data_IF_769004740890
#
_entry.id   IF_769004740890
#
_cell.length_a   1.000
_cell.length_b   1.000
_cell.length_c   1.000
_cell.angle_alpha   90.00
_cell.angle_beta   90.00
_cell.angle_gamma   90.00
#
_symmetry.space_group_name_H-M   'P 1'
#
loop_
_entity.id
_entity.type
_entity.pdbx_description
1 polymer ?
#
# COMPACT_ATOMS: atom_id res chain seq x y z
N UNK A 1 53.02 17.07 -73.82
CA UNK A 1 53.71 15.20 -74.06
C UNK A 1 52.92 14.01 -73.69
N UNK A 2 51.94 13.18 -74.38
CA UNK A 2 51.77 11.73 -74.37
C UNK A 2 53.88 11.00 -74.66
N UNK A 3 53.49 10.05 -74.08
CA UNK A 3 52.38 8.92 -74.05
C UNK A 3 52.15 7.85 -73.35
N UNK A 4 50.87 6.99 -73.37
CA UNK A 4 50.50 5.56 -73.49
C UNK A 4 50.61 4.75 -72.37
N UNK A 5 50.02 3.83 -72.32
CA UNK A 5 49.12 2.98 -72.91
C UNK A 5 48.14 1.89 -71.53
N UNK A 6 46.83 2.02 -71.65
CA UNK A 6 45.71 0.86 -72.25
C UNK A 6 46.50 -0.82 -71.57
N UNK A 7 45.27 -1.10 -70.87
CA UNK A 7 44.32 -2.51 -71.77
C UNK A 7 43.30 -3.09 -70.96
N UNK A 8 41.92 -3.29 -71.19
CA UNK A 8 40.89 -4.27 -71.31
C UNK A 8 40.88 -5.10 -69.42
N UNK A 9 39.36 -5.85 -69.48
CA UNK A 9 38.57 -5.56 -70.20
C UNK A 9 37.14 -6.21 -69.57
N UNK A 10 35.90 -5.47 -69.06
CA UNK A 10 34.86 -6.46 -69.13
C UNK A 10 34.35 -7.37 -67.96
N UNK A 11 33.39 -7.58 -67.61
CA UNK A 11 32.45 -8.28 -67.37
C UNK A 11 31.32 -7.72 -66.77
N UNK A 12 30.75 -7.95 -66.94
CA UNK A 12 28.59 -7.63 -66.91
C UNK A 12 27.93 -9.38 -65.88
N UNK A 13 27.79 -9.35 -64.79
CA UNK A 13 26.94 -10.08 -63.98
C UNK A 13 25.77 -9.36 -63.29
N UNK A 14 24.85 -9.17 -63.40
CA UNK A 14 23.62 -8.31 -62.76
C UNK A 14 23.46 -9.45 -61.15
N UNK A 15 23.29 -8.44 -60.18
CA UNK A 15 22.64 -8.83 -58.87
C UNK A 15 21.41 -8.07 -59.08
N UNK A 16 20.71 -9.05 -58.75
CA UNK A 16 18.78 -8.95 -58.66
C UNK A 16 18.73 -7.97 -57.47
N UNK A 17 17.96 -6.96 -57.90
CA UNK A 17 17.04 -6.77 -56.80
C UNK A 17 15.85 -7.18 -55.89
N UNK A 18 16.49 -8.59 -54.90
CA UNK A 18 15.62 -9.11 -53.70
C UNK A 18 15.44 -7.88 -52.61
N UNK A 19 14.33 -7.26 -52.81
CA UNK A 19 13.72 -6.50 -51.61
C UNK A 19 13.77 -7.25 -50.48
N UNK A 20 14.60 -6.69 -49.32
CA UNK A 20 14.74 -6.51 -48.02
C UNK A 20 13.52 -6.27 -47.48
N UNK A 21 12.74 -7.19 -46.73
CA UNK A 21 11.39 -6.66 -45.96
C UNK A 21 11.83 -5.96 -44.77
N UNK A 22 11.42 -4.47 -44.79
CA UNK A 22 11.75 -3.90 -43.41
C UNK A 22 10.86 -4.73 -42.19
N UNK A 23 11.35 -5.60 -42.03
CA UNK A 23 10.88 -6.11 -40.38
C UNK A 23 11.18 -4.93 -39.58
N UNK A 24 10.12 -3.52 -39.74
CA UNK A 24 9.90 -2.97 -38.56
C UNK A 24 10.03 -3.68 -37.15
N UNK A 25 10.68 -3.51 -36.27
CA UNK A 25 11.04 -4.45 -34.73
C UNK A 25 9.59 -3.55 -33.94
N UNK A 26 8.41 -4.07 -34.23
CA UNK A 26 7.39 -3.79 -33.63
C UNK A 26 8.08 -4.22 -31.99
N UNK A 27 8.32 -2.81 -31.16
CA UNK A 27 8.55 -3.34 -29.64
C UNK A 27 7.36 -3.10 -28.86
N UNK A 28 6.76 -4.40 -28.71
CA UNK A 28 5.68 -4.73 -27.97
C UNK A 28 5.20 -3.75 -26.48
N UNK A 29 4.65 -2.85 -26.53
CA UNK A 29 4.06 -1.59 -25.45
C UNK A 29 3.10 -2.51 -24.81
N UNK A 30 3.07 -3.75 -24.43
CA UNK A 30 2.22 -4.33 -24.46
C UNK A 30 2.49 -4.92 -22.52
N UNK A 31 3.56 -4.29 -21.92
CA UNK A 31 4.26 -5.21 -20.60
C UNK A 31 4.52 -4.14 -19.29
N UNK A 32 3.36 -3.10 -19.38
CA UNK A 32 3.70 -2.29 -18.43
C UNK A 32 2.59 -2.14 -17.19
N UNK A 33 1.44 -2.85 -17.73
CA UNK A 33 0.43 -2.04 -16.85
C UNK A 33 0.00 -3.62 -15.70
N UNK A 34 0.55 -4.66 -15.40
CA UNK A 34 0.27 -5.39 -14.61
C UNK A 34 0.63 -5.32 -13.15
N UNK A 35 2.32 -4.69 -12.87
CA UNK A 35 2.55 -4.19 -12.09
C UNK A 35 2.03 -3.18 -10.96
N UNK A 36 1.56 -1.88 -11.30
CA UNK A 36 1.08 -0.89 -10.96
C UNK A 36 -0.62 -1.36 -10.39
N UNK A 37 -1.26 -2.22 -10.80
CA UNK A 37 -2.39 -2.70 -10.41
C UNK A 37 -2.25 -3.34 -9.48
N UNK A 38 -1.31 -4.12 -9.22
CA UNK A 38 -0.63 -5.20 -7.90
C UNK A 38 -0.51 -4.43 -6.91
N UNK A 39 0.45 -3.27 -6.80
CA UNK A 39 0.51 -2.42 -5.67
C UNK A 39 -0.79 -1.21 -5.15
N UNK A 40 -1.52 -1.17 -6.18
CA UNK A 40 -2.82 -0.52 -6.16
C UNK A 40 -3.33 -1.68 -5.08
N UNK A 41 -4.07 -2.63 -5.54
CA UNK A 41 -4.84 -3.60 -4.88
C UNK A 41 -4.02 -3.99 -3.47
N UNK A 42 -2.29 -4.13 -3.28
CA UNK A 42 -1.87 -4.48 -1.87
C UNK A 42 -1.90 -3.49 -1.27
N UNK A 43 -2.34 -2.45 -1.53
CA UNK A 43 -2.30 -0.99 -0.88
C UNK A 43 -4.01 -1.02 -0.25
N UNK A 44 -5.04 -1.49 -0.80
CA UNK A 44 -5.94 -1.48 -0.61
C UNK A 44 -6.48 -2.51 0.75
N UNK A 45 -5.52 -3.63 -0.06
CA UNK A 45 -5.78 -4.92 1.04
C UNK A 45 -5.22 -3.99 2.36
N UNK A 46 -4.32 -3.81 2.14
CA UNK A 46 -3.97 -2.62 3.44
C UNK A 46 -4.87 -1.43 4.30
N UNK A 47 -5.11 -1.02 3.75
CA UNK A 47 -6.33 -0.25 4.06
C UNK A 47 -7.82 -1.27 4.84
N UNK A 48 -8.44 -1.90 4.26
CA UNK A 48 -9.22 -3.48 4.33
C UNK A 48 -8.87 -4.01 5.54
N UNK A 49 -7.42 -4.23 5.82
CA UNK A 49 -6.87 -5.00 7.21
C UNK A 49 -7.01 -4.05 8.69
N UNK A 50 -7.09 -2.57 8.45
CA UNK A 50 -7.29 -1.89 9.24
C UNK A 50 -8.62 -1.68 9.76
N UNK A 51 -9.92 -0.92 8.55
CA UNK A 51 -11.00 -1.06 8.66
C UNK A 51 -11.73 -1.38 7.60
N UNK A 52 -12.18 -2.49 7.19
CA UNK A 52 -12.78 -2.77 6.05
C UNK A 52 -14.06 -1.97 5.78
N UNK A 53 -14.73 -1.95 6.80
CA UNK A 53 -15.85 -1.04 6.46
C UNK A 53 -16.26 0.33 6.18
N UNK A 54 -14.91 1.05 6.72
CA UNK A 54 -14.83 2.29 6.27
C UNK A 54 -14.18 2.53 4.95
N UNK A 55 -14.09 1.40 4.04
CA UNK A 55 -13.40 1.04 3.03
C UNK A 55 -14.62 1.34 1.90
N UNK A 56 -15.21 -0.14 1.99
CA UNK A 56 -16.71 -0.42 1.62
C UNK A 56 -17.97 0.54 2.05
N UNK A 57 -17.48 1.61 2.65
CA UNK A 57 -18.40 2.70 3.19
C UNK A 57 -19.78 1.49 3.46
N UNK A 58 -19.49 0.72 4.25
CA UNK A 58 -20.84 0.02 4.80
C UNK A 58 -21.32 0.20 6.19
N UNK A 59 -22.10 -0.03 6.90
CA UNK A 59 -22.09 -0.38 8.63
C UNK A 59 -21.28 -1.64 9.03
N UNK A 60 -20.73 -0.76 10.07
CA UNK A 60 -19.83 -1.65 10.64
C UNK A 60 -20.54 -2.62 11.62
N UNK A 61 -19.86 -4.34 11.90
CA UNK A 61 -20.61 -5.16 12.65
C UNK A 61 -20.88 -5.06 13.77
N UNK A 62 -21.94 -5.35 14.56
CA UNK A 62 -22.56 -4.27 15.91
C UNK A 62 -22.31 -5.22 16.81
N UNK A 63 -22.08 -7.02 16.68
CA UNK A 63 -21.77 -7.94 17.53
C UNK A 63 -20.17 -8.13 17.90
N UNK A 64 -19.73 -8.52 19.23
CA UNK A 64 -18.33 -9.18 19.02
C UNK A 64 -18.01 -10.46 18.34
N UNK A 65 -16.96 -10.40 17.23
CA UNK A 65 -16.09 -11.14 16.07
C UNK A 65 -16.31 -12.77 17.41
N UNK A 66 -16.86 -13.42 16.64
CA UNK A 66 -17.32 -15.19 17.07
C UNK A 66 -15.94 -15.45 17.58
N UNK A 67 -14.72 -15.53 16.98
CA UNK A 67 -13.66 -15.89 17.63
C UNK A 67 -12.38 -15.07 18.37
N UNK A 68 -13.28 -13.57 18.32
CA UNK A 68 -12.62 -13.14 19.25
C UNK A 68 -12.72 -13.88 21.03
N UNK A 69 -11.17 -13.84 21.44
CA UNK A 69 -10.97 -14.97 22.58
C UNK A 69 -11.45 -13.97 23.87
N UNK A 70 -12.20 -14.39 24.92
CA UNK A 70 -12.66 -14.02 26.48
C UNK A 70 -11.47 -13.39 26.91
N UNK A 71 -10.10 -13.54 26.73
CA UNK A 71 -8.95 -12.92 27.45
C UNK A 71 -8.81 -11.85 26.58
N UNK A 72 -9.23 -11.22 25.62
CA UNK A 72 -9.26 -9.89 25.07
C UNK A 72 -10.57 -8.94 25.58
N UNK A 73 -9.59 -7.70 25.72
CA UNK A 73 -10.49 -6.48 26.19
C UNK A 73 -11.49 -5.48 25.50
N UNK A 74 -11.87 -6.26 24.27
CA UNK A 74 -12.24 -5.35 23.25
C UNK A 74 -13.64 -6.03 23.01
N UNK A 75 -14.17 -5.28 22.42
CA UNK A 75 -16.20 -5.43 22.33
C UNK A 75 -16.61 -5.07 20.96
N UNK A 76 -17.56 -4.96 20.50
CA UNK A 76 -18.56 -4.61 19.15
C UNK A 76 -17.48 -4.76 17.76
N UNK A 77 -17.74 -3.93 17.19
CA UNK A 77 -17.52 -3.73 15.41
C UNK A 77 -15.36 -3.59 15.87
N UNK A 78 -14.60 -3.55 16.76
CA UNK A 78 -13.39 -2.96 16.62
C UNK A 78 -13.32 -4.44 16.86
N UNK A 79 -13.48 -5.57 17.32
CA UNK A 79 -13.11 -7.23 17.10
C UNK A 79 -13.04 -7.59 15.95
N UNK A 80 -14.03 -6.97 15.06
CA UNK A 80 -13.99 -7.37 13.55
C UNK A 80 -12.42 -6.87 12.46
N UNK A 81 -11.87 -5.88 13.03
CA UNK A 81 -10.67 -5.76 12.36
C UNK A 81 -9.96 -6.50 12.81
N UNK A 82 -9.05 -7.52 11.23
CA UNK A 82 -7.79 -8.00 10.95
C UNK A 82 -6.69 -7.74 12.03
N UNK A 83 -6.49 -5.89 12.37
CA UNK A 83 -5.28 -5.46 13.08
C UNK A 83 -5.48 -5.74 14.61
N UNK A 84 -6.60 -6.07 14.88
CA UNK A 84 -7.09 -6.70 16.26
C UNK A 84 -6.91 -7.33 16.85
N UNK A 85 -6.58 -8.69 16.02
CA UNK A 85 -6.17 -9.91 16.30
C UNK A 85 -4.90 -10.20 16.33
N UNK A 86 -4.72 -9.69 14.50
CA UNK A 86 -3.00 -9.84 13.95
C UNK A 86 -1.97 -9.21 14.26
N UNK A 87 -2.50 -7.68 14.89
CA UNK A 87 -1.66 -6.49 15.51
C UNK A 87 -1.07 -5.73 13.97
N UNK A 88 -0.69 -4.73 14.49
CA UNK A 88 -0.45 -3.41 13.18
C UNK A 88 0.96 -4.08 13.06
N UNK A 89 2.02 -4.40 13.63
CA UNK A 89 3.51 -5.31 13.32
C UNK A 89 2.64 -6.48 12.62
N UNK A 90 2.11 -7.20 12.48
CA UNK A 90 1.65 -8.63 11.57
C UNK A 90 2.18 -9.51 12.52
N UNK A 91 2.38 -9.79 13.87
CA UNK A 91 2.76 -10.41 14.67
C UNK A 91 2.02 -11.04 15.35
N UNK A 92 0.55 -10.48 16.17
CA UNK A 92 -0.31 -10.69 17.05
C UNK A 92 0.43 -10.46 18.02
N UNK A 93 0.03 -12.05 19.04
CA UNK A 93 0.29 -12.21 20.32
C UNK A 93 1.88 -12.65 20.55
N UNK A 94 2.92 -12.33 19.19
CA UNK A 94 4.16 -12.42 19.23
C UNK A 94 5.20 -10.91 19.08
N UNK A 95 3.70 -10.02 18.96
CA UNK A 95 4.36 -8.58 18.33
C UNK A 95 3.66 -7.34 19.05
N UNK A 96 3.50 -6.88 19.16
CA UNK A 96 3.08 -5.50 19.44
C UNK A 96 2.11 -5.66 20.97
N UNK A 97 1.60 -6.59 20.32
CA UNK A 97 0.23 -6.50 21.22
C UNK A 97 0.49 -8.02 21.82
N UNK A 98 1.71 -8.38 22.08
CA UNK A 98 2.05 -9.61 23.12
C UNK A 98 1.67 -9.34 24.61
N UNK A 99 1.05 -7.73 24.77
CA UNK A 99 0.61 -7.70 26.52
C UNK A 99 -0.37 -6.09 25.86
N UNK A 100 -1.05 -6.41 26.87
CA UNK A 100 -1.71 -4.99 27.33
C UNK A 100 -3.61 -5.25 26.92
N UNK A 101 -4.14 -3.91 26.61
CA UNK A 101 -5.33 -3.73 25.62
C UNK A 101 -5.85 -4.89 24.83
N UNK A 102 -5.09 -5.10 24.01
CA UNK A 102 -4.68 -5.27 22.67
C UNK A 102 -4.18 -7.05 22.40
N UNK A 103 -3.95 -7.08 23.57
CA UNK A 103 -3.76 -8.57 23.89
C UNK A 103 -4.72 -9.73 23.47
N UNK A 104 -4.61 -10.75 22.86
CA UNK A 104 -5.77 -11.75 22.04
C UNK A 104 -5.05 -13.25 22.58
N UNK A 105 -4.16 -13.67 22.42
CA UNK A 105 -2.78 -14.79 22.45
C UNK A 105 -3.07 -15.27 20.59
N UNK A 106 -3.95 -14.79 20.11
CA UNK A 106 -4.06 -15.16 18.60
C UNK A 106 -2.19 -14.51 17.54
N UNK A 107 -2.14 -15.13 16.93
CA UNK A 107 -1.08 -15.16 16.30
C UNK A 107 -1.17 -14.40 15.44
N UNK A 108 0.24 -13.82 14.64
CA UNK A 108 0.15 -13.11 13.50
C UNK A 108 -0.06 -13.32 12.10
N UNK A 109 -0.12 -12.69 11.40
CA UNK A 109 0.03 -13.20 9.66
C UNK A 109 1.41 -13.22 9.17
N UNK A 110 2.42 -13.02 9.99
CA UNK A 110 4.22 -12.92 8.81
C UNK A 110 4.25 -14.05 8.12
N UNK A 111 3.83 -15.26 9.02
CA UNK A 111 3.99 -16.41 8.34
C UNK A 111 3.04 -16.66 6.75
N UNK A 112 2.32 -15.68 6.55
CA UNK A 112 1.65 -15.79 5.40
C UNK A 112 2.09 -15.21 4.55
N UNK A 113 3.52 -14.39 4.53
CA UNK A 113 4.04 -13.77 3.26
C UNK A 113 4.84 -14.63 2.33
N UNK A 114 4.51 -14.49 0.95
CA UNK A 114 4.43 -15.38 -0.24
C UNK A 114 3.83 -16.51 -0.13
N UNK A 115 2.32 -16.90 0.62
CA UNK A 115 1.50 -17.67 0.38
C UNK A 115 0.99 -17.68 -0.31
N UNK A 116 0.05 -18.71 -1.53
CA UNK A 116 -0.93 -18.19 -2.06
C UNK A 116 -2.05 -17.52 -1.93
N UNK A 117 -2.24 -16.19 -2.77
CA UNK A 117 -3.41 -15.24 -2.39
C UNK A 117 -4.92 -15.95 -2.11
N UNK A 118 -4.97 -17.54 -2.85
CA UNK A 118 -6.30 -17.94 -3.27
C UNK A 118 -6.72 -18.09 -1.92
N UNK A 119 -5.57 -19.13 -1.51
CA UNK A 119 -5.58 -19.85 0.00
C UNK A 119 -5.62 -18.79 1.73
N UNK A 120 -5.02 -17.63 1.14
CA UNK A 120 -5.57 -16.93 1.87
C UNK A 120 -7.21 -16.20 2.03
N UNK A 121 -7.69 -15.67 0.76
CA UNK A 121 -9.12 -15.46 0.52
C UNK A 121 -10.11 -16.70 0.96
N UNK A 122 -9.65 -17.83 0.82
CA UNK A 122 -10.20 -18.83 1.52
C UNK A 122 -10.68 -18.76 2.70
N UNK A 123 -9.49 -18.38 3.25
CA UNK A 123 -9.05 -18.49 5.14
C UNK A 123 -9.84 -17.84 5.73
N UNK A 124 -10.70 -16.15 4.97
CA UNK A 124 -11.12 -15.51 5.34
C UNK A 124 -12.44 -15.94 4.84
N UNK A 125 -12.89 -16.69 4.66
CA UNK A 125 -14.30 -17.40 4.74
C UNK A 125 -14.08 -18.50 5.28
N UNK A 126 -13.46 -18.86 6.24
CA UNK A 126 -13.59 -20.12 7.10
C UNK A 126 -14.40 -20.14 8.24
N UNK A 127 -14.92 -21.07 9.16
CA UNK A 127 -15.72 -21.06 10.35
C UNK A 127 -14.92 -20.47 11.32
N UNK A 128 -13.36 -19.59 11.24
CA UNK A 128 -13.04 -19.16 12.18
C UNK A 128 -13.28 -17.81 12.05
N UNK A 129 -12.80 -17.03 10.90
CA UNK A 129 -12.73 -15.38 10.13
C UNK A 129 -14.33 -15.23 9.91
N UNK A 130 -15.21 -15.95 8.89
CA UNK A 130 -16.48 -15.85 9.32
C UNK A 130 -16.91 -14.48 8.12
N UNK A 131 -16.06 -14.01 7.53
CA UNK A 131 -16.62 -12.65 6.36
C UNK A 131 -17.30 -13.35 5.42
N UNK A 132 -18.24 -13.24 5.50
CA UNK A 132 -19.38 -13.32 4.56
C UNK A 132 -19.16 -12.31 3.10
N UNK A 133 -19.21 -13.44 1.82
CA UNK A 133 -19.34 -12.13 0.65
C UNK A 133 -20.29 -10.83 0.72
N UNK A 134 -21.21 -11.02 1.71
CA UNK A 134 -22.07 -9.83 2.06
C UNK A 134 -21.25 -8.66 3.10
N UNK A 135 -20.51 -9.28 3.72
CA UNK A 135 -19.46 -8.32 4.47
C UNK A 135 -18.50 -7.77 3.46
N UNK A 136 -17.41 -8.51 3.28
CA UNK A 136 -15.96 -8.33 2.26
C UNK A 136 -16.63 -8.65 0.84
N UNK A 137 -16.46 -8.27 -0.34
CA UNK A 137 -17.43 -9.07 -0.96
C UNK A 137 -15.75 -9.51 -1.80
N UNK A 138 -15.90 -10.84 -2.45
CA UNK A 138 -14.70 -11.23 -3.43
C UNK A 138 -13.72 -10.38 -3.78
N UNK A 139 -13.95 -9.30 -4.53
CA UNK A 139 -12.54 -8.26 -4.78
C UNK A 139 -12.04 -7.64 -3.37
N UNK A 140 -13.21 -7.57 -2.57
CA UNK A 140 -11.97 -6.97 -1.18
C UNK A 140 -11.09 -7.93 -0.24
N UNK A 141 -12.05 -9.08 -0.56
CA UNK A 141 -10.80 -10.98 -0.01
C UNK A 141 -9.88 -10.64 -0.28
N UNK A 142 -9.71 -10.98 -2.29
CA UNK A 142 -8.75 -10.39 -2.85
C UNK A 142 -7.65 -9.95 -2.59
N UNK A 143 -7.98 -8.62 -2.24
CA UNK A 143 -7.24 -7.26 -1.70
C UNK A 143 -6.72 -7.77 -0.79
N UNK A 144 -7.19 -7.68 0.37
CA UNK A 144 -6.50 -8.23 1.67
C UNK A 144 -5.88 -9.73 1.43
N UNK A 145 -5.97 -10.93 0.65
CA UNK A 145 -5.46 -11.92 0.53
C UNK A 145 -3.64 -11.68 -0.25
N UNK A 146 -3.77 -10.47 -1.50
CA UNK A 146 -2.46 -9.54 -2.13
C UNK A 146 -1.88 -9.47 -0.74
N UNK A 147 -2.35 -8.34 0.19
CA UNK A 147 -1.58 -7.79 0.74
C UNK A 147 -1.28 -8.72 2.46
N UNK A 148 -1.12 -9.44 2.18
CA UNK A 148 -1.77 -10.44 3.30
C UNK A 148 -0.16 -11.02 2.99
N UNK A 149 -0.18 -11.74 1.49
CA UNK A 149 1.09 -12.25 0.65
C UNK A 149 2.48 -11.42 0.59
N UNK A 150 1.90 -10.49 -0.14
CA UNK A 150 3.11 -9.52 -1.02
C UNK A 150 3.15 -8.25 -0.59
N UNK A 151 2.30 -7.43 0.88
CA UNK A 151 2.32 -5.73 1.24
C UNK A 151 2.53 -6.05 2.52
N UNK A 152 2.69 -7.67 3.47
CA UNK A 152 3.43 -7.25 4.46
C UNK A 152 5.09 -6.67 4.41
N UNK A 153 5.01 -5.95 5.46
CA UNK A 153 6.39 -5.75 5.97
C UNK A 153 7.41 -5.93 7.40
N UNK A 154 8.41 -6.60 7.63
CA UNK A 154 8.71 -7.03 8.92
C UNK A 154 9.18 -5.73 9.50
N UNK A 155 8.19 -5.48 10.71
CA UNK A 155 8.60 -3.67 10.99
C UNK A 155 9.80 -4.09 12.54
N UNK A 156 10.32 -5.41 13.09
CA UNK A 156 11.07 -5.38 13.24
C UNK A 156 12.89 -4.64 13.57
N UNK A 157 13.33 -4.71 12.10
CA UNK A 157 14.04 -4.23 11.86
C UNK A 157 14.25 -2.66 11.55
N UNK A 158 13.04 -2.25 11.69
CA UNK A 158 12.44 -0.79 11.38
C UNK A 158 11.95 -0.26 12.76
N UNK A 159 11.64 -0.60 13.29
CA UNK A 159 11.26 0.18 14.78
C UNK A 159 11.61 -0.62 15.71
N UNK A 160 12.01 -0.14 16.91
CA UNK A 160 12.89 -0.31 18.25
C UNK A 160 11.69 -0.84 19.00
N UNK A 161 11.04 -2.12 19.24
CA UNK A 161 10.07 -2.41 20.09
C UNK A 161 10.09 -1.67 21.79
N UNK A 162 11.19 -1.72 22.02
CA UNK A 162 11.64 -1.31 23.56
C UNK A 162 11.42 0.27 23.38
N UNK A 163 12.07 0.88 22.91
CA UNK A 163 12.06 2.50 22.83
C UNK A 163 11.03 3.13 21.93
N UNK A 164 9.80 1.77 20.86
CA UNK A 164 9.00 2.73 19.90
C UNK A 164 9.82 3.86 18.64
N UNK A 165 11.34 4.25 18.72
CA UNK A 165 11.64 4.16 18.25
C UNK A 165 12.03 3.93 16.57
N UNK A 166 11.61 4.89 15.22
CA UNK A 166 11.94 4.52 13.84
C UNK A 166 13.45 4.60 13.94
N UNK A 167 13.93 3.49 12.81
CA UNK A 167 15.23 3.44 12.68
C UNK A 167 15.64 4.27 11.84
N UNK A 168 15.24 4.93 11.04
CA UNK A 168 15.11 6.27 9.70
C UNK A 168 15.75 7.57 10.08
N UNK A 169 16.38 7.72 8.65
CA UNK A 169 16.85 9.56 8.95
C UNK A 169 15.73 10.48 8.80
N UNK A 170 15.48 11.27 10.21
CA UNK A 170 14.36 12.44 10.25
C UNK A 170 14.26 13.71 9.19
N UNK A 171 16.06 13.66 8.59
CA UNK A 171 15.82 14.59 7.89
C UNK A 171 16.02 14.28 6.61
N UNK A 172 15.75 13.09 6.39
CA UNK A 172 15.53 12.72 4.88
C UNK A 172 13.63 12.49 4.91
N UNK A 173 13.31 12.16 6.70
CA UNK A 173 11.77 12.12 6.07
C UNK A 173 11.18 13.60 6.05
N UNK A 174 11.98 14.58 6.56
CA UNK A 174 11.48 16.08 6.49
C UNK A 174 11.01 16.21 5.17
N UNK A 175 11.96 15.98 4.28
CA UNK A 175 11.80 15.83 2.69
C UNK A 175 10.42 15.32 2.36
N UNK A 176 9.98 14.53 2.54
CA UNK A 176 8.94 13.57 2.05
C UNK A 176 7.32 14.05 2.84
N UNK A 177 7.94 14.32 4.22
CA UNK A 177 6.96 14.97 4.76
C UNK A 177 5.92 16.65 4.15
N UNK A 178 6.95 17.57 4.07
CA UNK A 178 6.94 18.73 3.22
C UNK A 178 6.25 18.51 1.99
N UNK A 179 6.77 17.59 1.46
CA UNK A 179 6.13 17.40 0.04
C UNK A 179 4.81 16.78 -0.42
N UNK A 180 4.54 15.64 0.69
CA UNK A 180 3.11 14.93 0.77
C UNK A 180 2.25 14.66 1.66
N UNK A 181 2.49 15.21 3.13
CA UNK A 181 1.96 15.04 4.08
C UNK A 181 1.36 16.32 4.64
N UNK A 182 2.59 17.24 5.18
CA UNK A 182 2.30 18.87 5.53
C UNK A 182 1.21 20.02 4.48
N UNK A 183 0.28 19.30 3.48
CA UNK A 183 -0.60 19.54 2.81
C UNK A 183 -2.03 19.12 3.40
N UNK A 184 -1.93 18.37 3.99
CA UNK A 184 -2.88 17.60 4.99
C UNK A 184 -3.15 18.14 6.26
N UNK A 185 -1.73 17.82 7.13
CA UNK A 185 -1.49 17.65 8.54
C UNK A 185 -0.81 18.67 8.72
N UNK A 186 -0.47 19.64 7.96
CA UNK A 186 0.25 20.53 8.37
C UNK A 186 1.64 20.86 8.40
N UNK A 187 2.69 21.84 8.43
CA UNK A 187 3.80 21.70 8.62
C UNK A 187 4.50 21.39 10.15
N UNK A 188 3.41 21.60 10.84
CA UNK A 188 3.86 21.24 12.25
C UNK A 188 2.79 19.79 12.72
N UNK A 189 2.19 19.28 11.91
CA UNK A 189 1.14 18.12 12.38
C UNK A 189 0.18 18.17 13.22
N UNK A 190 -0.24 19.68 13.24
CA UNK A 190 -1.26 19.54 14.41
C UNK A 190 -2.81 19.75 13.55
N UNK A 191 -2.78 19.90 12.11
CA UNK A 191 -3.82 20.50 11.40
C UNK A 191 -4.83 19.97 11.39
N UNK A 192 -4.99 18.38 11.64
CA UNK A 192 -5.80 17.52 11.70
C UNK A 192 -5.88 16.53 13.18
N UNK A 193 -6.91 16.65 13.70
CA UNK A 193 -6.85 16.09 15.08
C UNK A 193 -7.67 15.09 15.27
N UNK A 194 -7.19 13.62 14.90
CA UNK A 194 -7.86 12.41 15.17
C UNK A 194 -8.88 11.60 15.97
N UNK A 195 -9.31 12.47 17.13
CA UNK A 195 -9.86 12.78 17.85
C UNK A 195 -10.40 13.98 18.48
N UNK A 196 -10.58 14.10 19.70
CA UNK A 196 -11.35 15.94 20.17
C UNK A 196 -10.47 16.39 20.63
N UNK A 197 -10.96 18.05 21.40
CA UNK A 197 -10.17 19.20 21.68
C UNK A 197 -9.76 18.97 22.89
N UNK A 198 -10.60 17.39 23.91
CA UNK A 198 -9.89 17.42 25.22
C UNK A 198 -8.98 16.26 24.95
N UNK A 199 -9.01 15.36 24.14
CA UNK A 199 -8.03 14.58 23.99
C UNK A 199 -7.40 14.59 22.58
N UNK A 200 -6.54 15.67 21.85
CA UNK A 200 -6.16 15.79 20.74
C UNK A 200 -5.06 14.65 20.54
N UNK A 201 -5.01 14.03 19.23
CA UNK A 201 -4.46 13.33 18.55
C UNK A 201 -3.96 13.81 17.33
N UNK A 202 -2.55 13.85 17.25
CA UNK A 202 -1.72 14.67 16.06
C UNK A 202 -0.81 13.10 15.30
N UNK A 203 -0.56 13.41 14.23
CA UNK A 203 -0.20 12.51 13.67
C UNK A 203 2.11 12.59 14.31
N UNK A 204 1.69 13.15 14.74
CA UNK A 204 3.43 13.17 15.80
C UNK A 204 2.70 12.18 16.99
N UNK A 205 1.26 12.23 17.52
CA UNK A 205 1.02 11.44 18.61
C UNK A 205 0.97 9.88 18.51
N UNK A 206 0.25 9.71 17.30
CA UNK A 206 0.21 8.07 17.15
C UNK A 206 1.60 7.89 16.50
N UNK A 207 2.53 8.53 15.61
CA UNK A 207 3.81 7.75 15.27
C UNK A 207 4.69 7.83 16.63
N UNK A 208 4.45 8.44 17.51
CA UNK A 208 5.44 8.31 19.09
C UNK A 208 4.39 7.28 19.69
N UNK A 209 3.32 6.75 19.84
CA UNK A 209 2.69 5.71 20.77
C UNK A 209 2.34 4.99 20.18
N UNK A 210 1.86 4.92 19.19
CA UNK A 210 2.09 3.57 17.69
C UNK A 210 2.37 3.59 16.99
N UNK A 211 3.83 3.38 16.80
CA UNK A 211 4.55 3.80 15.22
C UNK A 211 4.48 2.94 14.16
N UNK A 212 3.82 1.44 14.67
CA UNK A 212 3.22 0.55 13.95
C UNK A 212 1.87 0.56 13.00
N UNK A 213 1.02 1.18 13.69
CA UNK A 213 0.12 1.72 13.09
C UNK A 213 0.24 3.33 12.30
N UNK A 214 1.30 3.97 12.30
CA UNK A 214 1.52 4.89 12.08
C UNK A 214 2.52 4.59 10.83
N UNK A 215 3.42 3.25 10.49
CA UNK A 215 4.18 2.74 9.61
C UNK A 215 3.32 2.39 8.65
N UNK A 216 2.04 1.59 9.27
CA UNK A 216 0.92 0.92 8.48
C UNK A 216 0.46 1.84 7.75
N UNK A 217 -0.26 3.07 8.26
CA UNK A 217 -1.00 3.93 7.69
C UNK A 217 -0.22 4.80 6.73
N UNK A 218 1.04 5.30 6.92
CA UNK A 218 2.07 5.83 5.72
C UNK A 218 2.47 4.63 4.66
N UNK A 219 2.20 3.26 4.56
CA UNK A 219 2.56 2.26 3.86
C UNK A 219 0.96 2.40 2.76
N UNK A 220 -0.70 1.73 3.28
CA UNK A 220 -1.50 1.93 2.85
C UNK A 220 -2.36 2.84 2.76
N UNK A 221 -2.46 3.86 3.51
CA UNK A 221 -3.27 4.93 3.85
C UNK A 221 -4.21 4.91 5.04
N UNK A 222 -5.36 5.79 5.41
CA UNK A 222 -6.50 5.99 6.23
C UNK A 222 -7.66 5.39 5.60
N UNK A 223 -8.22 4.29 6.38
CA UNK A 223 -9.40 4.10 5.94
C UNK A 223 -10.44 5.09 6.06
N UNK A 224 -12.02 5.40 4.60
CA UNK A 224 -12.44 5.77 4.88
C UNK A 224 -11.71 7.82 4.76
N UNK A 225 -11.00 7.90 4.49
CA UNK A 225 -10.59 8.85 4.35
C UNK A 225 -9.70 9.13 2.89
N UNK A 226 -9.77 10.05 2.38
CA UNK A 226 -8.44 10.29 1.08
C UNK A 226 -6.92 10.81 1.78
N UNK A 227 -6.65 10.15 1.93
CA UNK A 227 -4.70 10.39 2.39
C UNK A 227 -4.32 10.27 1.06
N UNK A 228 -4.54 11.09 0.04
CA UNK A 228 -4.06 11.27 -1.41
C UNK A 228 -3.05 12.21 -1.46
N UNK A 229 -2.04 12.19 -3.02
CA UNK A 229 -1.64 12.66 -3.30
C UNK A 229 -2.29 13.93 -4.05
N UNK A 230 -1.87 15.23 -3.99
CA UNK A 230 -2.26 16.22 -5.35
C UNK A 230 -0.92 16.68 -6.07
N UNK A 231 -0.62 16.20 -6.70
CA UNK A 231 0.33 17.08 -7.87
C UNK A 231 0.23 16.23 -8.77
N UNK A 232 0.93 17.11 -10.01
CA UNK A 232 0.86 16.09 -11.51
C UNK A 232 1.59 15.44 -11.72
N UNK A 233 1.33 14.48 -12.44
CA UNK A 233 1.84 12.83 -12.80
C UNK A 233 2.32 13.98 -14.20
N UNK A 234 3.29 12.79 -14.90
CA UNK A 234 3.21 13.35 -16.73
C UNK A 234 2.28 13.03 -17.23
N UNK A 235 1.91 13.63 -18.72
CA UNK A 235 1.15 13.56 -19.04
C UNK A 235 0.33 12.30 -19.48
N UNK A 236 1.13 11.32 -19.57
CA UNK A 236 1.08 10.03 -19.96
C UNK A 236 0.25 9.21 -18.51
N UNK A 237 0.45 9.88 -17.39
CA UNK A 237 0.60 9.04 -16.05
C UNK A 237 -0.76 9.39 -15.92
N UNK A 238 -1.07 11.08 -16.23
CA UNK A 238 -3.05 11.46 -15.79
C UNK A 238 -3.95 10.17 -16.53
N UNK A 239 -3.51 10.21 -17.79
CA UNK A 239 -4.01 9.46 -18.23
C UNK A 239 -3.91 7.90 -17.95
N UNK A 240 -3.66 7.44 -17.69
CA UNK A 240 -3.29 6.14 -17.13
C UNK A 240 -3.92 6.14 -15.56
N UNK A 241 -3.63 7.07 -14.69
CA UNK A 241 -4.30 6.98 -13.51
C UNK A 241 -5.96 7.49 -13.27
N UNK A 242 -5.99 8.04 -14.56
CA UNK A 242 -7.61 8.10 -14.75
C UNK A 242 -8.55 6.80 -15.53
N UNK A 243 -7.76 6.34 -16.38
CA UNK A 243 -8.35 5.07 -16.86
C UNK A 243 -8.31 4.25 -15.46
N UNK A 244 -7.33 4.17 -14.81
CA UNK A 244 -7.42 2.67 -13.50
C UNK A 244 -8.25 3.62 -12.64
N UNK A 245 -8.86 4.47 -12.48
CA UNK A 245 -10.04 5.41 -11.54
C UNK A 245 -11.35 5.46 -12.26
N UNK A 246 -11.29 5.19 -13.29
CA UNK A 246 -12.56 5.05 -14.54
C UNK A 246 -12.62 3.60 -14.61
N UNK A 247 -12.21 3.15 -14.68
CA UNK A 247 -12.43 1.82 -14.80
C UNK A 247 -12.56 0.85 -13.55
N UNK A 248 -12.61 1.19 -12.33
CA UNK A 248 -13.21 1.31 -10.87
C UNK A 248 -14.64 1.35 -10.62
N UNK A 249 -15.71 0.96 -10.09
CA UNK A 249 -16.66 1.06 -10.47
C UNK A 249 -17.06 2.44 -8.99
N UNK A 250 -17.52 2.93 -9.41
CA UNK A 250 -17.70 4.51 -8.58
C UNK A 250 -18.12 4.14 -7.35
N UNK A 251 -17.74 4.91 -6.18
CA UNK A 251 -18.52 4.14 -4.81
C UNK A 251 -19.75 4.60 -4.73
N UNK A 252 -20.65 4.66 -3.64
CA UNK A 252 -22.12 5.11 -3.39
C UNK A 252 -22.28 6.53 -3.63
N UNK A 253 -20.80 7.01 -2.94
CA UNK A 253 -20.48 8.69 -2.67
C UNK A 253 -20.46 9.21 -3.93
N UNK A 254 -20.13 8.73 -5.33
CA UNK A 254 -19.64 8.94 -6.43
C UNK A 254 -18.22 9.32 -6.61
N UNK A 255 -17.55 9.21 -5.59
CA UNK A 255 -15.86 9.55 -5.81
C UNK A 255 -15.09 8.44 -6.24
N UNK A 256 -14.28 8.75 -7.37
CA UNK A 256 -13.63 7.70 -7.37
C UNK A 256 -12.62 6.74 -6.13
N UNK A 257 -12.21 5.15 -6.58
CA UNK A 257 -11.34 4.59 -5.51
C UNK A 257 -9.90 4.89 -5.68
N UNK A 258 -9.62 6.07 -5.12
CA UNK A 258 -7.96 5.98 -5.03
C UNK A 258 -7.87 6.56 -3.57
N UNK A 259 -7.52 5.00 -2.91
CA UNK A 259 -6.53 5.65 -1.48
C UNK A 259 -5.18 5.96 -1.86
N UNK A 260 -4.24 5.66 -0.69
CA UNK A 260 -3.00 6.27 -0.63
C UNK A 260 -1.76 5.11 -0.97
N UNK A 261 -1.70 5.30 -3.01
CA UNK A 261 -1.21 4.22 -3.82
C UNK A 261 0.07 4.58 -3.86
N UNK A 262 0.15 5.98 -3.87
CA UNK A 262 1.24 6.70 -3.86
C UNK A 262 2.52 6.49 -3.30
N UNK A 263 2.20 6.03 -1.85
CA UNK A 263 3.54 5.91 -1.13
C UNK A 263 3.47 4.22 -0.96
N UNK A 264 2.56 3.39 -1.48
CA UNK A 264 3.60 1.78 -1.35
C UNK A 264 4.59 2.00 -2.58
N UNK A 265 4.74 3.20 -3.21
CA UNK A 265 5.77 3.06 -4.30
C UNK A 265 7.83 4.03 -4.07
N UNK A 266 6.94 4.31 -2.90
CA UNK A 266 7.96 4.50 -1.82
C UNK A 266 9.42 3.54 -1.31
N UNK A 267 10.35 3.73 -1.24
CA UNK A 267 11.01 2.40 -1.08
C UNK A 267 10.98 2.35 1.01
N UNK A 268 11.07 1.20 1.59
CA UNK A 268 10.88 1.03 2.57
C UNK A 268 11.48 2.14 3.56
N UNK A 269 12.95 2.60 2.93
CA UNK A 269 13.75 3.18 3.66
C UNK A 269 13.24 4.54 3.83
N UNK A 270 12.35 5.33 2.39
CA UNK A 270 11.91 6.37 2.97
C UNK A 270 11.08 6.41 3.34
N UNK A 271 9.99 5.51 3.65
CA UNK A 271 8.88 5.60 4.28
C UNK A 271 9.40 5.36 6.11
N UNK A 272 10.09 4.86 6.49
CA UNK A 272 10.99 4.81 7.62
C UNK A 272 11.73 6.11 7.98
N UNK A 273 12.12 6.71 7.23
CA UNK A 273 12.71 7.93 7.21
C UNK A 273 10.93 8.82 7.74
N UNK A 274 10.46 8.96 6.87
CA UNK A 274 9.40 9.89 7.25
C UNK A 274 8.32 9.56 8.43
N UNK A 275 8.42 8.24 8.84
CA UNK A 275 7.62 7.53 9.90
C UNK A 275 9.34 8.56 11.18
N UNK A 276 10.40 8.21 11.31
CA UNK A 276 11.62 8.87 12.04
C UNK A 276 11.14 10.55 12.31
N UNK A 277 11.11 11.04 10.76
CA UNK A 277 10.30 12.50 11.32
C UNK A 277 9.02 12.74 11.82
N UNK A 278 7.99 11.75 11.47
CA UNK A 278 6.97 12.53 12.30
C UNK A 278 7.08 11.85 13.95
N UNK A 279 8.04 11.14 14.48
CA UNK A 279 8.20 11.10 15.55
C UNK A 279 8.62 12.76 16.17
N UNK A 280 9.16 13.04 15.53
CA UNK A 280 10.02 14.36 16.18
C UNK A 280 8.77 15.96 16.22
N UNK A 281 7.61 15.42 15.05
CA UNK A 281 6.63 16.64 15.40
C UNK A 281 5.72 16.38 16.78
N UNK A 282 5.77 17.26 17.29
CA UNK A 282 4.63 17.80 18.13
C UNK A 282 3.50 16.77 18.46
N UNK A 283 3.55 15.98 19.62
CA UNK A 283 2.34 15.64 20.57
C UNK A 283 2.22 16.30 21.11
N UNK A 284 0.85 16.32 21.43
CA UNK A 284 -0.38 16.55 22.42
C UNK A 284 0.01 18.42 23.24
#
# INVERSE_FOLDING_TARGET
>A
MRPLASFTAVCCAGALFLGAPFLGLAASFADQAPARADVLDISRGGLLYDKWWAVLETDPPQQTHPAYPAEGKSSGSGTWRCKECHGWDYKGAEGAYRKGSHYTGIKGIRAMAGADPRRIAALLRNKTHRYTEDMIPDEAAWNIALFVSRGQVDMDPLIDRTTKRARGDARRGKRFYGEYCSLCHGHDGREMNFKDDKNPEFIGTVATKNPWEALHKIRNGQPGIRMVLPRPLSGQDQAQGATAAAAMPKMRSGRPRVGMVLFGSLGIQDQIDLLAYTQTLPVE
#
